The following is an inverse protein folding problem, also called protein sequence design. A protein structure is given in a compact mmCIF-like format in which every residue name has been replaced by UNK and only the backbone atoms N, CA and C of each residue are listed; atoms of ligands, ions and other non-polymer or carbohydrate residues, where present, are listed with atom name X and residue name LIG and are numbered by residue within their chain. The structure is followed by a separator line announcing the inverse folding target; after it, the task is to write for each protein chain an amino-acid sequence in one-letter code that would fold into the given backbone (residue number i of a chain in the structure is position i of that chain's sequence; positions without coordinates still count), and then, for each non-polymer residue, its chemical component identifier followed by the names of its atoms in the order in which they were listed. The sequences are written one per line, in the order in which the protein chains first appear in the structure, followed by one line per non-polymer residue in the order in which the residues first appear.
data_IF_111045993260
#
_entry.id   IF_111045993260
#
_cell.length_a   1.000
_cell.length_b   1.000
_cell.length_c   1.000
_cell.angle_alpha   90.00
_cell.angle_beta   90.00
_cell.angle_gamma   90.00
#
_symmetry.space_group_name_H-M   'P 1'
#
loop_
_entity.id
_entity.type
_entity.pdbx_description
1 polymer ?
#
# COMPACT_ATOMS: atom_id res chain seq x y z
N UNK A 1 -29.38 68.65 -6.19
CA UNK A 1 -30.87 68.39 -5.26
C UNK A 1 -30.51 66.79 -4.43
N UNK A 2 -30.21 67.11 -2.69
CA UNK A 2 -30.72 66.50 -1.42
C UNK A 2 -30.32 64.82 -2.12
N UNK A 3 -29.36 64.70 -0.79
CA UNK A 3 -29.02 63.22 -0.11
C UNK A 3 -30.21 63.02 0.91
N UNK A 4 -30.25 61.65 1.58
CA UNK A 4 -29.28 60.78 1.89
C UNK A 4 -29.64 59.39 1.66
N UNK A 5 -28.56 58.15 2.00
CA UNK A 5 -28.28 57.53 2.84
C UNK A 5 -29.72 56.99 4.12
N UNK A 6 -29.75 55.74 4.23
CA UNK A 6 -30.74 55.03 4.96
C UNK A 6 -29.55 53.97 5.94
N UNK A 7 -28.83 54.13 6.72
CA UNK A 7 -28.88 52.90 7.84
C UNK A 7 -29.82 51.50 8.16
N UNK A 8 -29.18 50.69 8.01
CA UNK A 8 -30.41 48.99 8.67
C UNK A 8 -29.06 48.61 9.67
N UNK A 9 -29.41 49.13 10.67
CA UNK A 9 -28.37 47.72 12.09
C UNK A 9 -30.08 47.22 12.56
N UNK A 10 -29.70 45.82 12.61
CA UNK A 10 -30.27 45.16 13.28
C UNK A 10 -29.37 44.26 14.33
N UNK A 11 -29.37 44.61 15.55
CA UNK A 11 -28.86 44.57 16.71
C UNK A 11 -29.87 43.05 17.11
N UNK A 12 -29.58 41.80 17.59
CA UNK A 12 -30.20 41.18 18.26
C UNK A 12 -29.11 40.79 19.55
N UNK A 13 -28.92 40.92 20.65
CA UNK A 13 -28.62 40.23 21.21
C UNK A 13 -29.53 39.09 22.18
N UNK A 14 -28.87 37.98 22.48
CA UNK A 14 -29.58 36.87 22.69
C UNK A 14 -28.89 35.73 23.45
N UNK A 15 -28.68 35.96 24.88
CA UNK A 15 -27.94 34.98 25.63
C UNK A 15 -28.76 34.59 26.23
N UNK A 16 -28.71 33.23 26.17
CA UNK A 16 -29.39 32.19 26.80
C UNK A 16 -28.35 31.05 27.05
N UNK A 17 -28.38 30.28 28.47
CA UNK A 17 -27.78 29.67 28.77
C UNK A 17 -27.17 28.15 28.67
N UNK A 18 -25.60 27.71 28.52
CA UNK A 18 -24.94 26.20 28.35
C UNK A 18 -25.27 25.91 29.81
N UNK A 19 -26.13 24.38 29.30
CA UNK A 19 -26.10 23.32 30.04
C UNK A 19 -26.04 22.20 29.44
N UNK A 20 -25.17 20.92 29.84
CA UNK A 20 -24.58 19.73 29.01
C UNK A 20 -25.62 18.90 29.82
N UNK A 21 -25.68 18.12 28.59
CA UNK A 21 -26.66 16.73 29.14
C UNK A 21 -25.47 15.44 29.63
N UNK A 22 -26.06 15.13 30.71
CA UNK A 22 -24.82 14.14 31.21
C UNK A 22 -24.94 12.38 31.04
N UNK A 23 -23.64 11.68 30.85
CA UNK A 23 -23.17 10.33 30.44
C UNK A 23 -23.29 9.91 31.05
N UNK A 24 -24.26 8.43 31.13
CA UNK A 24 -24.52 7.57 31.98
C UNK A 24 -23.10 7.12 32.72
N UNK A 25 -22.93 7.12 34.46
CA UNK A 25 -21.76 6.77 35.27
C UNK A 25 -21.74 5.70 34.78
N UNK A 26 -20.27 5.18 35.71
CA UNK A 26 -19.40 3.79 35.82
C UNK A 26 -20.15 3.55 37.26
N UNK A 27 -19.74 2.49 37.51
CA UNK A 27 -20.34 1.59 38.87
C UNK A 27 -18.84 1.89 39.50
N UNK A 28 -19.03 1.70 40.51
CA UNK A 28 -17.99 1.88 42.09
C UNK A 28 -17.77 0.45 42.49
N UNK A 29 -16.36 0.02 42.93
CA UNK A 29 -15.64 -0.96 43.36
C UNK A 29 -16.25 -1.36 44.50
N UNK A 30 -17.24 -2.63 44.99
CA UNK A 30 -17.19 -3.12 45.93
C UNK A 30 -16.12 -3.79 47.26
N UNK A 31 -16.25 -2.67 48.12
CA UNK A 31 -15.12 -2.85 49.05
C UNK A 31 -15.49 -4.47 50.04
N UNK A 32 -13.93 -5.11 50.25
CA UNK A 32 -14.19 -6.18 50.74
C UNK A 32 -14.57 -5.82 52.45
N UNK A 33 -15.36 -7.09 53.45
CA UNK A 33 -15.93 -7.56 54.53
C UNK A 33 -15.34 -8.60 54.84
N UNK A 34 -14.75 -9.21 55.77
CA UNK A 34 -14.50 -10.64 55.78
C UNK A 34 -15.25 -11.42 57.30
N UNK A 35 -14.90 -11.91 57.76
CA UNK A 35 -15.11 -13.13 59.23
C UNK A 35 -16.40 -13.57 59.23
N UNK A 36 -16.08 -14.93 59.45
CA UNK A 36 -17.01 -15.82 59.65
C UNK A 36 -16.77 -17.64 59.83
N UNK A 37 -16.21 -17.93 61.37
CA UNK A 37 -15.34 -18.76 61.51
C UNK A 37 -16.20 -20.05 61.93
N UNK A 38 -16.47 -21.44 61.49
CA UNK A 38 -17.13 -22.45 61.90
C UNK A 38 -16.93 -23.44 61.31
N UNK A 39 -16.71 -25.30 61.54
CA UNK A 39 -16.36 -25.28 62.61
C UNK A 39 -16.42 -26.49 63.35
N UNK A 40 -16.28 -27.77 62.08
CA UNK A 40 -16.55 -29.56 63.02
C UNK A 40 -16.34 -29.99 61.41
N UNK A 41 -15.25 -30.97 62.09
CA UNK A 41 -14.90 -32.46 62.38
C UNK A 41 -15.55 -33.48 62.34
N UNK A 42 -15.51 -34.71 62.03
CA UNK A 42 -15.71 -35.64 61.57
C UNK A 42 -14.82 -36.84 61.43
N UNK A 43 -14.25 -37.37 61.83
CA UNK A 43 -13.02 -38.37 61.32
C UNK A 43 -13.37 -40.01 61.73
N UNK A 44 -12.47 -41.01 61.02
CA UNK A 44 -13.11 -42.10 60.68
C UNK A 44 -11.76 -42.90 60.32
N UNK A 45 -10.98 -43.21 60.70
CA UNK A 45 -9.75 -43.73 60.23
C UNK A 45 -9.81 -45.86 60.09
N UNK A 46 -9.57 -46.30 59.74
CA UNK A 46 -9.51 -48.43 59.08
C UNK A 46 -8.45 -48.43 58.46
N UNK A 47 -7.57 -48.74 58.52
CA UNK A 47 -6.40 -49.52 57.68
C UNK A 47 -6.06 -51.12 57.97
N UNK A 48 -5.62 -51.84 56.85
CA UNK A 48 -5.56 -53.02 56.99
C UNK A 48 -4.48 -53.25 55.87
N UNK A 49 -3.66 -54.01 56.37
CA UNK A 49 -2.18 -54.36 55.20
C UNK A 49 -3.25 -56.29 55.00
N UNK A 50 -3.04 -56.59 53.45
CA UNK A 50 -3.23 -57.61 53.43
C UNK A 50 -2.07 -58.46 51.70
N UNK A 51 -1.66 -59.17 52.10
CA UNK A 51 -0.99 -59.26 50.67
C UNK A 51 -1.06 -60.46 49.85
N UNK A 52 -0.16 -60.55 48.69
CA UNK A 52 0.54 -61.00 47.89
C UNK A 52 -0.09 -61.80 46.59
N UNK A 53 0.23 -61.50 45.07
CA UNK A 53 0.39 -62.86 44.36
C UNK A 53 -0.31 -63.02 43.28
N UNK A 54 -0.64 -63.09 41.81
CA UNK A 54 -1.08 -63.39 41.13
C UNK A 54 -1.18 -62.81 39.68
N UNK A 55 -0.34 -63.14 38.97
CA UNK A 55 0.56 -63.52 37.17
C UNK A 55 -0.09 -62.23 36.54
N UNK A 56 0.93 -61.43 35.85
CA UNK A 56 0.22 -60.97 34.56
C UNK A 56 -0.02 -61.58 33.60
N UNK A 57 -1.37 -61.29 32.57
CA UNK A 57 -1.32 -62.11 31.38
C UNK A 57 -1.54 -60.74 30.39
N UNK A 58 -0.88 -60.13 29.97
CA UNK A 58 -0.47 -59.39 28.84
C UNK A 58 -2.05 -59.17 28.17
N UNK A 59 -2.59 -58.23 28.26
CA UNK A 59 -4.22 -58.27 27.41
C UNK A 59 -3.66 -57.46 25.65
N UNK A 60 -3.24 -58.37 25.56
CA UNK A 60 -3.59 -58.00 24.34
C UNK A 60 -4.27 -56.89 23.63
N UNK A 61 -4.33 -55.50 23.59
CA UNK A 61 -4.70 -55.26 22.70
C UNK A 61 -4.80 -55.55 21.46
N UNK A 62 -6.15 -56.34 21.19
CA UNK A 62 -6.55 -56.41 19.88
C UNK A 62 -7.09 -54.87 19.08
N UNK A 63 -5.91 -54.27 18.79
CA UNK A 63 -6.06 -53.17 17.74
C UNK A 63 -7.06 -53.89 16.49
N UNK A 64 -8.02 -54.11 16.53
CA UNK A 64 -9.16 -54.14 15.29
C UNK A 64 -8.19 -52.81 14.34
N UNK A 65 -7.66 -53.42 13.85
CA UNK A 65 -6.97 -52.60 12.20
C UNK A 65 -8.25 -52.64 11.80
N UNK A 66 -8.99 -51.70 11.94
CA UNK A 66 -9.79 -50.85 11.65
C UNK A 66 -9.23 -50.01 10.10
N UNK A 67 -9.12 -50.77 8.90
CA UNK A 67 -8.74 -50.17 7.76
C UNK A 67 -9.30 -49.20 7.41
N UNK A 68 -8.78 -47.85 7.37
CA UNK A 68 -9.63 -46.77 6.74
C UNK A 68 -9.30 -46.82 5.44
N UNK A 69 -9.79 -47.39 4.47
CA UNK A 69 -10.05 -47.30 3.31
C UNK A 69 -10.02 -45.96 2.91
N UNK A 70 -8.83 -44.91 2.61
CA UNK A 70 -8.49 -44.09 2.21
C UNK A 70 -9.87 -43.98 1.11
N UNK A 71 -10.89 -43.21 1.43
CA UNK A 71 -11.89 -43.02 0.73
C UNK A 71 -11.25 -41.37 -0.43
N UNK A 72 -10.71 -41.10 -1.36
CA UNK A 72 -10.74 -40.28 -1.98
C UNK A 72 -12.02 -39.43 -2.15
N UNK A 73 -12.28 -38.27 -1.32
CA UNK A 73 -13.19 -37.83 -0.84
C UNK A 73 -13.16 -36.77 -2.60
N UNK A 74 -14.19 -36.92 -3.37
CA UNK A 74 -15.15 -35.76 -4.23
C UNK A 74 -14.44 -34.33 -4.32
N UNK A 75 -13.79 -33.84 -4.52
CA UNK A 75 -13.20 -31.99 -4.66
C UNK A 75 -14.33 -31.48 -5.43
N UNK A 76 -15.20 -30.47 -4.82
CA UNK A 76 -16.05 -29.36 -5.07
C UNK A 76 -15.40 -28.22 -5.66
N UNK A 77 -15.74 -27.24 -6.61
CA UNK A 77 -15.02 -26.06 -7.39
C UNK A 77 -15.88 -25.36 -7.38
N UNK A 78 -16.76 -24.56 -6.53
CA UNK A 78 -17.47 -23.85 -6.72
C UNK A 78 -17.48 -22.82 -7.01
N UNK A 79 -16.36 -21.76 -7.05
CA UNK A 79 -16.72 -20.55 -8.08
C UNK A 79 -15.41 -20.25 -8.65
N UNK A 80 -13.93 -20.99 -7.98
CA UNK A 80 -12.53 -21.08 -8.54
C UNK A 80 -12.71 -22.57 -9.40
N UNK A 81 -12.17 -22.64 -10.75
CA UNK A 81 -12.29 -23.82 -11.07
C UNK A 81 -11.18 -24.57 -11.69
N UNK A 82 -10.56 -25.82 -11.16
CA UNK A 82 -9.62 -26.36 -10.49
C UNK A 82 -8.09 -25.88 -9.73
N UNK A 83 -9.12 -25.39 -9.16
CA UNK A 83 -7.98 -24.42 -7.87
C UNK A 83 -8.72 -24.67 -7.08
N UNK A 84 -7.78 -25.06 -5.78
CA UNK A 84 -8.52 -24.95 -4.32
C UNK A 84 -9.85 -25.55 -4.39
N UNK A 85 -9.40 -27.24 -4.50
CA UNK A 85 -10.89 -27.87 -4.33
C UNK A 85 -11.22 -27.91 -2.66
N UNK A 86 -12.36 -28.10 -2.52
CA UNK A 86 -13.59 -28.50 -0.90
C UNK A 86 -14.01 -29.65 -0.93
N UNK A 87 -13.91 -30.23 0.34
CA UNK A 87 -14.86 -31.33 0.53
C UNK A 87 -16.19 -30.52 1.00
N UNK A 88 -17.70 -30.47 1.07
CA UNK A 88 -18.66 -30.29 1.63
C UNK A 88 -19.04 -30.77 2.90
N UNK A 89 -19.26 -30.52 3.92
CA UNK A 89 -19.57 -30.68 5.54
C UNK A 89 -20.42 -29.89 6.21
N UNK A 90 -21.89 -29.99 5.37
CA UNK A 90 -22.90 -29.21 6.03
C UNK A 90 -23.24 -29.25 7.00
N UNK A 91 -23.16 -30.64 8.42
CA UNK A 91 -23.04 -30.75 9.25
C UNK A 91 -21.67 -30.29 10.43
N UNK A 92 -20.73 -29.96 9.39
CA UNK A 92 -19.50 -29.40 10.32
C UNK A 92 -19.73 -28.20 11.72
N UNK A 93 -19.13 -28.22 12.81
CA UNK A 93 -19.25 -27.44 14.17
C UNK A 93 -19.31 -26.04 14.26
N UNK A 94 -18.30 -25.55 12.48
CA UNK A 94 -18.07 -24.21 12.09
C UNK A 94 -18.52 -24.15 10.81
N UNK A 95 -19.21 -23.53 10.61
CA UNK A 95 -20.09 -23.05 8.95
C UNK A 95 -19.42 -21.81 8.71
N UNK A 96 -19.12 -21.30 7.49
CA UNK A 96 -19.13 -19.95 7.35
C UNK A 96 -19.76 -19.25 7.68
N UNK A 97 -19.69 -17.85 7.68
CA UNK A 97 -20.41 -16.66 8.26
C UNK A 97 -20.66 -15.69 6.89
N UNK A 98 -22.21 -15.35 6.91
CA UNK A 98 -22.21 -13.98 5.98
C UNK A 98 -21.61 -13.09 6.65
N UNK A 99 -21.19 -12.37 5.94
CA UNK A 99 -21.01 -10.76 6.26
C UNK A 99 -19.65 -10.92 6.80
N UNK A 100 -18.79 -12.06 6.87
CA UNK A 100 -17.47 -12.05 7.49
C UNK A 100 -16.29 -11.37 6.27
N UNK A 101 -15.66 -10.61 7.10
CA UNK A 101 -14.23 -9.99 6.40
C UNK A 101 -13.14 -10.11 7.11
N UNK A 102 -12.53 -11.20 6.25
CA UNK A 102 -10.81 -10.99 6.18
C UNK A 102 -9.72 -10.97 5.29
N UNK A 103 -8.54 -10.31 6.04
CA UNK A 103 -7.66 -10.08 5.12
C UNK A 103 -6.63 -11.74 5.34
N UNK A 104 -5.75 -11.82 4.06
CA UNK A 104 -5.23 -13.10 3.78
C UNK A 104 -3.84 -12.44 3.89
N UNK A 105 -2.14 -12.45 4.53
CA UNK A 105 -1.21 -12.55 5.10
C UNK A 105 -0.44 -12.95 4.39
N UNK A 106 0.29 -12.71 2.94
CA UNK A 106 0.89 -13.82 1.99
C UNK A 106 2.27 -13.32 1.96
N UNK A 107 3.56 -13.80 2.19
CA UNK A 107 4.57 -14.06 2.61
C UNK A 107 5.34 -14.82 1.85
N UNK A 108 4.90 -15.69 1.96
CA UNK A 108 5.78 -16.78 1.13
C UNK A 108 5.58 -17.05 -0.42
N UNK A 109 6.59 -16.80 -0.57
CA UNK A 109 6.98 -16.90 -2.62
C UNK A 109 7.04 -18.43 -3.00
N UNK A 110 7.21 -18.64 -4.18
CA UNK A 110 7.69 -19.90 -4.79
C UNK A 110 8.73 -20.29 -5.68
N UNK A 111 8.96 -21.46 -6.12
CA UNK A 111 10.52 -21.12 -7.21
C UNK A 111 10.12 -20.41 -8.61
N UNK A 112 10.71 -19.82 -8.95
CA UNK A 112 10.26 -19.47 -10.48
C UNK A 112 9.74 -20.01 -11.36
N UNK A 113 8.73 -19.29 -11.98
CA UNK A 113 8.03 -19.98 -13.09
C UNK A 113 7.02 -20.92 -12.36
N UNK A 114 6.61 -20.97 -11.35
CA UNK A 114 5.41 -21.94 -10.58
C UNK A 114 4.67 -21.25 -9.84
N UNK A 115 3.35 -21.56 -10.23
CA UNK A 115 2.23 -21.03 -9.35
C UNK A 115 2.61 -20.90 -8.07
N UNK A 116 1.99 -19.58 -7.23
CA UNK A 116 1.86 -19.95 -5.73
C UNK A 116 1.34 -20.40 -4.78
N UNK A 117 1.91 -21.51 -4.35
CA UNK A 117 0.53 -22.53 -3.63
C UNK A 117 -0.10 -21.29 -2.04
N UNK A 118 0.34 -20.11 -1.93
CA UNK A 118 -0.47 -19.10 -1.78
C UNK A 118 -1.80 -18.68 -2.10
N UNK A 119 -2.12 -18.93 -3.24
CA UNK A 119 -2.84 -18.24 -4.37
C UNK A 119 -3.95 -19.51 -4.13
N UNK A 120 -3.36 -20.58 -4.83
CA UNK A 120 -4.50 -21.73 -4.66
C UNK A 120 -4.89 -21.98 -3.15
N UNK A 121 -4.25 -21.16 -2.00
CA UNK A 121 -5.15 -21.78 -0.33
C UNK A 121 -5.62 -20.48 -0.21
N UNK A 122 -5.91 -19.08 -1.17
CA UNK A 122 -6.81 -18.16 -1.53
C UNK A 122 -8.32 -18.68 -2.01
N UNK A 123 -7.93 -19.52 -3.31
CA UNK A 123 -8.93 -20.00 -4.14
C UNK A 123 -9.79 -21.30 -3.27
N UNK A 124 -9.01 -21.88 -2.29
CA UNK A 124 -9.74 -22.37 -1.18
C UNK A 124 -10.59 -21.98 -0.40
N UNK A 125 -10.20 -20.46 0.13
CA UNK A 125 -10.86 -20.00 1.04
C UNK A 125 -12.77 -19.56 0.37
N UNK A 126 -11.94 -19.20 -0.92
CA UNK A 126 -12.81 -18.55 -1.97
C UNK A 126 -14.25 -19.82 -2.31
N UNK A 127 -13.67 -20.46 -2.39
CA UNK A 127 -14.41 -22.38 -2.49
C UNK A 127 -15.23 -22.75 -1.39
N UNK A 128 -14.25 -22.36 0.00
CA UNK A 128 -14.93 -22.41 1.36
C UNK A 128 -16.25 -21.94 1.52
N UNK A 129 -16.19 -20.67 1.29
CA UNK A 129 -17.87 -19.81 1.64
C UNK A 129 -18.78 -19.83 0.38
N UNK A 130 -18.17 -20.17 -1.07
CA UNK A 130 -19.13 -20.47 -2.27
C UNK A 130 -19.92 -21.65 -1.96
N UNK A 131 -19.64 -23.10 -1.34
CA UNK A 131 -19.93 -24.56 -1.25
C UNK A 131 -19.37 -25.19 -0.40
N UNK A 132 -18.19 -25.33 0.37
CA UNK A 132 -17.63 -25.86 1.75
C UNK A 132 -18.81 -26.41 2.66
N UNK A 133 -19.21 -25.33 3.03
CA UNK A 133 -20.44 -25.54 3.88
C UNK A 133 -21.93 -25.92 4.05
N UNK A 134 -22.54 -25.55 4.97
CA UNK A 134 -24.29 -25.95 4.54
C UNK A 134 -24.45 -24.94 3.35
N UNK A 135 -24.53 -24.33 3.63
CA UNK A 135 -25.38 -23.12 2.34
C UNK A 135 -24.44 -21.90 1.85
N UNK A 136 -23.49 -21.89 0.27
CA UNK A 136 -22.98 -20.34 -0.01
C UNK A 136 -23.00 -19.29 1.04
N UNK A 137 -22.17 -18.58 1.16
CA UNK A 137 -22.55 -17.07 2.14
C UNK A 137 -21.52 -16.41 1.30
N UNK A 138 -21.81 -14.75 1.47
CA UNK A 138 -21.30 -13.96 1.22
C UNK A 138 -19.93 -13.60 2.25
N UNK A 139 -18.59 -13.45 1.27
CA UNK A 139 -17.41 -13.29 1.96
C UNK A 139 -16.58 -11.75 1.74
N UNK A 140 -16.09 -11.30 2.32
CA UNK A 140 -15.38 -10.28 1.92
C UNK A 140 -13.36 -10.26 1.84
N UNK A 141 -12.79 -10.51 0.98
CA UNK A 141 -11.80 -11.48 0.84
C UNK A 141 -10.37 -9.85 0.41
N UNK A 142 -9.74 -9.78 1.72
CA UNK A 142 -8.48 -8.91 0.90
C UNK A 142 -7.09 -9.75 1.24
N UNK A 143 -6.45 -9.87 0.36
CA UNK A 143 -4.81 -10.86 0.35
C UNK A 143 -3.82 -9.62 0.13
N UNK A 144 -2.77 -9.28 1.29
CA UNK A 144 -1.85 -8.20 1.48
C UNK A 144 -0.30 -9.30 0.51
N UNK A 145 -0.56 -9.18 -0.30
CA UNK A 145 1.24 -9.54 -0.56
C UNK A 145 2.29 -8.80 -0.73
N UNK A 146 3.69 -9.78 0.25
CA UNK A 146 4.83 -9.16 0.51
C UNK A 146 5.94 -10.66 1.04
N UNK A 147 7.19 -9.95 1.15
CA UNK A 147 7.74 -10.90 1.55
C UNK A 147 8.40 -11.22 0.23
N UNK A 148 8.37 -12.90 0.24
CA UNK A 148 9.25 -13.55 -1.29
C UNK A 148 7.60 -13.36 -1.79
N UNK A 149 6.47 -13.38 -1.76
CA UNK A 149 5.51 -13.40 -2.29
C UNK A 149 5.52 -12.44 -3.48
N UNK A 150 6.06 -11.08 -3.51
CA UNK A 150 5.84 -9.81 -3.50
C UNK A 150 5.71 -9.55 -5.08
N UNK A 151 6.77 -10.13 -6.17
CA UNK A 151 6.83 -10.21 -7.38
C UNK A 151 6.12 -11.70 -8.01
N UNK A 152 5.26 -11.99 -7.43
CA UNK A 152 4.36 -13.36 -7.83
C UNK A 152 2.71 -12.80 -8.34
N UNK A 153 2.56 -11.35 -7.96
CA UNK A 153 1.31 -10.49 -8.60
C UNK A 153 1.97 -9.64 -10.06
N UNK A 154 3.55 -9.27 -10.67
CA UNK A 154 3.57 -9.02 -11.40
C UNK A 154 2.67 -9.06 -12.92
N UNK A 155 2.54 -8.02 -13.62
CA UNK A 155 2.33 -8.14 -15.37
C UNK A 155 2.96 -9.00 -15.69
N UNK A 156 2.43 -9.62 -16.90
CA UNK A 156 3.20 -10.84 -17.48
C UNK A 156 4.31 -10.14 -18.19
N UNK A 157 4.92 -9.10 -18.65
CA UNK A 157 5.95 -8.54 -19.68
C UNK A 157 7.04 -8.69 -18.26
N UNK A 158 6.70 -7.84 -17.51
CA UNK A 158 7.96 -7.53 -16.35
C UNK A 158 7.96 -8.46 -15.87
N UNK A 159 6.93 -9.95 -15.62
CA UNK A 159 7.75 -11.36 -14.48
C UNK A 159 8.54 -11.80 -15.63
N UNK A 160 8.16 -11.95 -17.22
CA UNK A 160 8.98 -12.83 -17.72
C UNK A 160 10.42 -11.45 -18.13
N UNK A 161 10.55 -10.74 -18.44
CA UNK A 161 11.56 -9.97 -18.36
C UNK A 161 12.76 -10.54 -17.01
N UNK A 162 11.86 -9.98 -15.97
CA UNK A 162 12.44 -10.26 -14.92
C UNK A 162 13.15 -12.03 -14.34
N UNK A 163 12.75 -13.01 -14.44
CA UNK A 163 12.78 -14.42 -14.31
C UNK A 163 13.03 -15.10 -15.60
N UNK A 164 12.75 -14.80 -16.98
CA UNK A 164 13.09 -15.27 -18.40
C UNK A 164 12.33 -16.39 -18.42
N UNK A 165 10.72 -16.38 -18.33
CA UNK A 165 9.98 -17.12 -18.33
C UNK A 165 8.56 -17.02 -19.51
N UNK A 166 8.18 -17.35 -19.85
CA UNK A 166 7.38 -17.59 -21.34
C UNK A 166 6.33 -16.16 -20.89
N UNK A 167 6.02 -16.31 -19.05
CA UNK A 167 4.95 -14.99 -18.20
C UNK A 167 4.60 -15.56 -17.22
N UNK A 168 3.98 -14.64 -16.11
CA UNK A 168 3.39 -15.30 -14.80
C UNK A 168 2.20 -15.96 -15.26
N UNK A 169 2.83 -17.19 -14.11
CA UNK A 169 2.15 -18.18 -13.97
C UNK A 169 0.91 -18.43 -13.34
N UNK A 170 0.75 -16.86 -12.49
CA UNK A 170 0.23 -16.82 -11.62
C UNK A 170 -1.32 -15.74 -11.65
N UNK A 171 -1.23 -15.48 -12.96
CA UNK A 171 -1.85 -14.39 -13.17
C UNK A 171 -3.77 -14.27 -13.89
N UNK A 172 -3.50 -16.42 -14.30
CA UNK A 172 -4.84 -16.45 -14.74
C UNK A 172 -5.32 -16.57 -13.53
N UNK A 173 -4.84 -17.45 -12.44
CA UNK A 173 -5.44 -17.80 -10.63
C UNK A 173 -5.64 -16.15 -10.22
N UNK A 174 -5.02 -15.43 -10.59
CA UNK A 174 -5.23 -13.54 -10.23
C UNK A 174 -6.59 -13.66 -10.67
N UNK A 175 -6.64 -13.47 -12.02
CA UNK A 175 -7.74 -12.78 -12.30
C UNK A 175 -8.81 -13.55 -11.99
N UNK A 176 -8.84 -14.71 -11.62
CA UNK A 176 -10.01 -15.61 -11.16
C UNK A 176 -10.59 -15.26 -10.15
N UNK A 177 -9.49 -15.20 -8.79
CA UNK A 177 -10.00 -14.70 -8.19
C UNK A 177 -10.19 -13.19 -7.68
N UNK A 178 -9.74 -12.18 -8.28
CA UNK A 178 -10.18 -10.88 -8.88
C UNK A 178 -11.90 -10.45 -9.38
N UNK A 179 -12.03 -11.63 -10.31
CA UNK A 179 -13.09 -11.71 -10.85
C UNK A 179 -14.30 -12.43 -10.06
N UNK A 180 -13.96 -13.22 -8.73
CA UNK A 180 -14.42 -13.72 -7.72
C UNK A 180 -14.21 -12.38 -6.61
N UNK A 181 -14.35 -11.37 -6.77
CA UNK A 181 -14.35 -10.18 -5.67
C UNK A 181 -13.40 -10.29 -4.80
N UNK A 182 -12.21 -10.88 -4.68
CA UNK A 182 -10.73 -10.84 -3.77
C UNK A 182 -9.95 -9.48 -4.27
N UNK A 183 -10.06 -8.46 -3.12
CA UNK A 183 -8.86 -7.31 -3.57
C UNK A 183 -7.47 -8.13 -3.40
N UNK A 184 -7.04 -7.99 -4.12
CA UNK A 184 -5.63 -7.70 -3.74
C UNK A 184 -4.59 -6.49 -3.33
N UNK A 185 -3.77 -6.04 -2.78
CA UNK A 185 -2.83 -5.44 -2.40
C UNK A 185 -1.14 -5.90 -2.50
N UNK A 186 -0.49 -5.18 -2.56
CA UNK A 186 0.85 -5.52 -2.81
C UNK A 186 2.25 -4.35 -2.02
N UNK A 187 3.12 -5.07 -1.03
CA UNK A 187 3.50 -3.79 -0.68
C UNK A 187 4.86 -3.68 -1.25
N UNK A 188 4.76 -2.06 -0.92
CA UNK A 188 5.45 -1.14 -2.13
C UNK A 188 6.85 -0.99 -2.12
N UNK A 189 7.15 -1.20 -0.90
CA UNK A 189 8.17 -1.11 0.02
C UNK A 189 9.31 -2.34 -0.78
N UNK A 190 8.92 -3.18 -0.57
CA UNK A 190 9.09 -5.08 -0.71
C UNK A 190 9.12 -4.97 -2.45
N UNK A 191 8.52 -4.43 -3.09
CA UNK A 191 8.36 -4.05 -4.34
C UNK A 191 9.42 -3.59 -4.87
N UNK A 192 9.72 -2.27 -4.75
CA UNK A 192 10.73 -1.20 -5.16
C UNK A 192 12.07 -1.89 -4.50
N UNK A 193 12.21 -2.73 -3.12
CA UNK A 193 13.46 -3.24 -3.03
C UNK A 193 14.04 -4.78 -3.62
N UNK A 194 12.85 -4.96 -4.47
CA UNK A 194 12.74 -6.26 -4.93
C UNK A 194 13.37 -5.99 -6.67
N UNK A 195 13.34 -4.79 -6.69
CA UNK A 195 13.82 -4.45 -8.49
C UNK A 195 12.35 -4.45 -9.00
N UNK A 196 11.32 -4.11 -8.76
CA UNK A 196 9.59 -4.12 -9.76
C UNK A 196 9.53 -2.65 -9.38
N UNK A 197 8.50 -2.00 -9.82
CA UNK A 197 7.55 -0.50 -9.78
C UNK A 197 6.14 -1.33 -9.61
N UNK A 198 5.55 0.11 -9.15
CA UNK A 198 4.09 -0.15 -9.19
C UNK A 198 3.36 -0.51 -10.75
N UNK A 199 4.01 0.11 -11.85
CA UNK A 199 3.41 -0.40 -13.21
C UNK A 199 3.81 -1.38 -13.70
N UNK A 200 5.18 -2.50 -13.04
CA UNK A 200 5.22 -4.00 -13.30
C UNK A 200 4.23 -4.83 -12.54
N UNK A 201 3.43 -4.27 -11.59
CA UNK A 201 2.34 -5.23 -11.31
C UNK A 201 0.83 -5.31 -12.15
N UNK A 202 0.43 -6.59 -11.88
CA UNK A 202 -1.33 -6.54 -12.71
C UNK A 202 -1.73 -5.56 -12.06
N UNK A 203 -2.92 -4.67 -13.06
CA UNK A 203 -3.81 -3.73 -13.53
C UNK A 203 -4.63 -3.71 -12.44
N UNK A 204 -5.03 -5.21 -11.41
CA UNK A 204 -5.85 -5.36 -10.53
C UNK A 204 -5.80 -5.17 -8.85
N UNK A 205 -4.10 -5.08 -9.09
CA UNK A 205 -3.39 -5.43 -7.37
C UNK A 205 -2.85 -4.03 -7.66
N UNK A 206 -3.36 -3.64 -5.99
CA UNK A 206 -3.50 -2.00 -6.04
C UNK A 206 -1.95 -2.48 -4.99
N UNK A 207 -1.22 -1.83 -5.38
CA UNK A 207 0.02 -0.80 -4.38
C UNK A 207 0.22 -0.18 -3.63
N UNK A 208 -0.02 -0.18 -1.76
CA UNK A 208 0.35 -0.14 -0.93
C UNK A 208 1.13 0.70 -0.58
N UNK A 209 1.78 1.64 0.35
CA UNK A 209 2.64 1.25 0.48
C UNK A 209 3.64 0.77 1.45
N UNK A 210 3.24 0.50 2.47
CA UNK A 210 3.80 -0.97 2.93
C UNK A 210 2.61 -2.12 3.12
N UNK A 211 2.59 -3.26 2.99
CA UNK A 211 2.12 -4.42 3.49
C UNK A 211 1.79 -4.02 5.04
N UNK A 212 2.65 -3.54 6.33
CA UNK A 212 2.23 -3.27 7.17
C UNK A 212 0.71 -1.63 7.19
N UNK A 213 0.89 -1.25 6.42
CA UNK A 213 0.26 0.29 6.08
C UNK A 213 -1.51 -0.85 5.27
N UNK A 214 -1.43 -1.64 4.63
CA UNK A 214 -2.39 -2.25 4.12
C UNK A 214 -3.20 -3.06 5.48
N UNK A 215 -2.26 -4.27 5.89
CA UNK A 215 -2.73 -5.01 7.12
C UNK A 215 -3.01 -4.35 8.68
N UNK A 216 -2.80 -2.99 8.72
CA UNK A 216 -3.36 -2.07 10.06
C UNK A 216 -4.42 -1.20 9.50
N UNK A 217 -4.75 -0.85 8.20
CA UNK A 217 -5.93 -0.43 7.88
C UNK A 217 -7.27 -1.38 7.95
N UNK A 218 -6.74 -2.50 6.75
CA UNK A 218 -7.81 -3.65 7.12
C UNK A 218 -8.82 -4.10 8.76
N UNK A 219 -7.59 -4.17 9.29
CA UNK A 219 -7.81 -4.96 10.29
C UNK A 219 -9.02 -3.40 11.10
N UNK A 220 -8.50 -2.17 10.80
CA UNK A 220 -9.36 -1.29 11.66
C UNK A 220 -10.43 -0.93 10.92
N UNK A 221 -11.04 -1.73 9.53
CA UNK A 221 -11.60 -1.85 8.88
C UNK A 221 -12.82 -3.04 9.17
N UNK A 222 -12.60 -3.75 10.11
CA UNK A 222 -13.35 -5.05 10.52
C UNK A 222 -12.85 -6.47 10.10
N UNK A 223 -11.57 -6.43 9.44
CA UNK A 223 -11.12 -7.72 8.33
C UNK A 223 -10.34 -8.42 9.57
N UNK A 224 -10.76 -9.79 9.56
CA UNK A 224 -9.72 -10.25 10.81
C UNK A 224 -8.66 -10.71 9.94
N UNK A 225 -7.52 -11.66 10.92
CA UNK A 225 -6.45 -11.53 10.26
C UNK A 225 -6.02 -12.78 9.85
N UNK A 226 -5.48 -13.34 8.85
CA UNK A 226 -5.45 -14.77 8.57
C UNK A 226 -3.85 -15.04 7.79
N UNK A 227 -2.97 -14.99 8.48
CA UNK A 227 -1.83 -15.43 8.46
C UNK A 227 -1.57 -16.93 7.26
N UNK A 228 -0.87 -16.92 6.18
CA UNK A 228 -0.47 -17.80 5.02
C UNK A 228 1.02 -17.82 5.16
N UNK A 229 1.40 -18.42 5.81
CA UNK A 229 2.94 -19.41 5.87
C UNK A 229 3.39 -20.33 5.13
N UNK A 230 3.85 -20.76 4.00
CA UNK A 230 4.11 -22.06 3.76
C UNK A 230 4.97 -22.40 4.31
N UNK A 231 5.25 -23.50 4.80
CA UNK A 231 6.86 -23.73 5.34
C UNK A 231 7.82 -24.12 3.98
N UNK A 232 8.75 -23.88 3.99
CA UNK A 232 9.54 -23.62 2.72
C UNK A 232 10.03 -24.96 3.02
N UNK A 233 10.16 -25.72 1.47
CA UNK A 233 10.30 -27.11 2.11
C UNK A 233 12.35 -26.68 2.23
N UNK A 234 12.61 -26.85 3.67
CA UNK A 234 14.18 -26.74 4.12
C UNK A 234 14.62 -27.83 3.49
N UNK A 235 15.80 -27.21 2.78
CA UNK A 235 16.91 -28.59 2.47
C UNK A 235 16.76 -29.50 3.56
N UNK A 236 16.49 -30.63 3.72
CA UNK A 236 17.51 -31.34 4.92
C UNK A 236 18.30 -31.00 5.45
N UNK A 237 18.80 -30.60 6.32
CA UNK A 237 20.52 -30.37 6.53
C UNK A 237 20.92 -31.73 7.02
N UNK A 238 21.65 -32.48 6.41
CA UNK A 238 21.89 -33.67 6.58
C UNK A 238 22.62 -33.59 7.85
N UNK A 239 22.46 -34.40 8.96
CA UNK A 239 23.48 -34.01 10.32
C UNK A 239 24.62 -34.69 10.07
N UNK A 240 25.17 -35.11 9.06
CA UNK A 240 26.28 -35.53 8.90
C UNK A 240 27.76 -34.66 8.26
N UNK A 241 26.74 -33.53 8.12
CA UNK A 241 27.91 -32.56 7.01
C UNK A 241 28.18 -31.11 8.04
N UNK A 242 28.14 -31.43 9.41
CA UNK A 242 28.36 -30.46 10.60
C UNK A 242 29.40 -31.18 11.32
N UNK A 243 29.94 -32.19 11.30
CA UNK A 243 31.06 -32.92 12.17
C UNK A 243 32.09 -32.52 11.02
N UNK A 244 32.68 -31.58 10.82
CA UNK A 244 34.48 -31.08 10.93
C UNK A 244 34.83 -29.97 10.40
N UNK A 245 34.89 -28.81 11.60
CA UNK A 245 36.19 -28.20 11.73
C UNK A 245 36.19 -28.08 13.19
N UNK A 246 37.86 -27.66 13.77
CA UNK A 246 38.24 -27.97 14.97
C UNK A 246 38.19 -26.55 15.54
N UNK A 247 37.77 -26.59 16.33
CA UNK A 247 38.09 -25.08 17.50
C UNK A 247 38.61 -25.10 18.29
N UNK A 248 39.85 -24.60 17.53
CA UNK A 248 40.80 -23.46 18.87
C UNK A 248 41.61 -22.63 18.06
N UNK A 249 41.54 -20.86 18.48
CA UNK A 249 42.63 -20.37 19.23
C UNK A 249 42.10 -18.71 19.49
N UNK A 250 41.88 -18.11 20.53
CA UNK A 250 41.59 -16.94 20.76
C UNK A 250 42.87 -16.39 21.23
N UNK A 251 43.06 -14.75 20.72
CA UNK A 251 44.06 -14.02 21.06
C UNK A 251 43.51 -12.75 20.34
N UNK A 252 44.37 -11.29 20.93
CA UNK A 252 43.80 -9.99 21.11
C UNK A 252 45.32 -9.79 20.08
N UNK A 253 44.31 -7.66 19.81
CA UNK A 253 45.26 -7.47 19.56
C UNK A 253 45.61 -6.71 17.45
N UNK A 254 45.80 -5.76 17.00
CA UNK A 254 45.72 -4.33 17.23
C UNK A 254 45.88 -3.90 16.23
N UNK A 255 45.39 -2.27 15.62
CA UNK A 255 45.40 -1.21 14.82
C UNK A 255 46.51 -1.62 13.73
N UNK A 256 46.36 -1.27 12.73
CA UNK A 256 47.17 -0.42 11.76
C UNK A 256 46.56 -0.45 10.25
N UNK A 257 46.40 0.94 9.48
CA UNK A 257 46.33 0.90 8.05
C UNK A 257 47.58 0.28 7.61
N UNK A 258 47.37 -0.04 6.07
CA UNK A 258 48.38 0.38 4.96
C UNK A 258 47.63 -0.31 3.15
N UNK A 259 48.72 -0.09 2.33
CA UNK A 259 48.30 -0.65 1.10
C UNK A 259 49.29 -0.96 0.51
N UNK A 260 49.67 -1.72 -1.14
CA UNK A 260 48.96 -1.28 -2.23
C UNK A 260 48.76 -2.71 -3.11
N UNK A 261 48.64 -2.63 -3.92
CA UNK A 261 48.07 -1.81 -5.35
C UNK A 261 47.24 -2.64 -6.74
N UNK A 262 46.60 -1.91 -7.31
CA UNK A 262 45.71 -2.28 -8.62
C UNK A 262 45.87 -2.80 -9.45
N UNK A 263 45.09 -3.30 -10.00
CA UNK A 263 45.01 -3.71 -11.13
C UNK A 263 44.56 -2.87 -12.61
N UNK A 264 44.85 -3.12 -13.97
CA UNK A 264 44.59 -1.22 -14.42
C UNK A 264 43.15 -2.19 -15.90
N UNK A 265 42.29 -1.36 -16.04
CA UNK A 265 42.39 -0.93 -17.84
C UNK A 265 41.61 -2.03 -18.58
N UNK A 266 40.26 -2.28 -18.91
CA UNK A 266 39.87 -2.52 -20.07
C UNK A 266 38.34 -2.02 -19.91
N UNK A 267 38.73 -0.74 -21.05
CA UNK A 267 37.69 0.40 -21.61
C UNK A 267 37.94 -0.05 -23.32
N UNK A 268 36.97 -0.07 -24.21
CA UNK A 268 36.31 -0.08 -25.40
C UNK A 268 35.17 0.34 -25.64
N UNK A 269 34.64 1.35 -26.70
CA UNK A 269 33.77 2.56 -26.99
C UNK A 269 32.57 1.99 -27.07
N UNK A 270 31.41 2.71 -26.98
CA UNK A 270 29.77 2.45 -27.59
C UNK A 270 29.42 4.03 -27.29
N UNK A 271 29.04 4.40 -28.27
CA UNK A 271 28.95 6.41 -28.25
C UNK A 271 26.99 5.90 -27.87
N UNK A 272 26.83 7.03 -26.88
CA UNK A 272 25.88 7.50 -25.83
C UNK A 272 24.48 7.29 -27.14
N UNK A 273 23.35 7.16 -26.09
CA UNK A 273 21.86 7.68 -26.70
C UNK A 273 21.51 7.90 -25.10
N UNK A 274 21.08 8.91 -24.42
CA UNK A 274 20.32 9.73 -23.28
C UNK A 274 20.19 8.66 -22.08
N UNK A 275 21.03 9.60 -21.19
CA UNK A 275 20.83 9.26 -19.81
C UNK A 275 19.54 10.10 -19.07
N UNK A 276 19.03 11.22 -19.67
CA UNK A 276 17.84 12.07 -19.13
C UNK A 276 16.79 11.28 -19.21
N UNK A 277 16.52 10.16 -20.26
CA UNK A 277 15.02 9.89 -20.68
C UNK A 277 14.98 8.74 -19.28
N UNK A 278 15.49 8.49 -18.57
CA UNK A 278 15.65 7.74 -17.05
C UNK A 278 15.22 8.43 -15.75
N UNK A 279 15.90 9.52 -15.81
CA UNK A 279 16.30 10.59 -14.72
C UNK A 279 14.89 11.38 -14.54
N UNK A 280 14.10 11.95 -15.69
CA UNK A 280 12.81 12.42 -15.15
C UNK A 280 11.77 12.35 -14.42
N UNK A 281 11.58 10.83 -14.23
CA UNK A 281 10.23 11.23 -13.50
C UNK A 281 10.64 10.81 -11.74
N UNK A 282 12.18 10.24 -11.38
CA UNK A 282 12.46 9.96 -10.25
C UNK A 282 13.02 11.19 -9.80
N UNK A 283 13.84 12.11 -10.95
CA UNK A 283 14.61 13.55 -10.51
C UNK A 283 13.30 14.45 -9.79
N UNK A 284 12.08 14.70 -10.99
CA UNK A 284 11.12 15.72 -10.71
C UNK A 284 10.35 15.60 -9.83
N UNK A 285 9.67 14.24 -9.26
CA UNK A 285 9.45 13.67 -7.88
C UNK A 285 10.35 13.90 -6.93
N UNK A 286 11.89 13.57 -6.94
CA UNK A 286 12.50 14.33 -5.74
C UNK A 286 12.87 15.76 -5.47
N UNK A 287 12.73 16.13 -6.51
CA UNK A 287 13.02 18.03 -7.14
C UNK A 287 11.47 18.44 -6.21
N UNK A 288 10.26 18.12 -6.22
CA UNK A 288 9.38 18.49 -6.17
C UNK A 288 9.16 18.55 -4.32
N UNK A 289 9.61 17.28 -4.28
CA UNK A 289 9.41 16.78 -2.80
C UNK A 289 10.46 17.66 -1.78
N UNK A 290 11.55 17.90 -1.96
CA UNK A 290 12.54 19.02 -1.66
C UNK A 290 12.34 20.26 -1.68
N UNK A 291 11.69 20.46 -2.81
CA UNK A 291 11.06 21.94 -2.73
C UNK A 291 9.71 22.29 -1.87
N UNK A 292 8.70 20.97 -1.75
CA UNK A 292 7.78 21.25 -0.94
C UNK A 292 8.44 21.26 0.77
N UNK A 293 9.28 20.82 1.12
CA UNK A 293 9.83 20.63 2.30
C UNK A 293 10.35 22.24 2.33
N UNK A 294 11.65 22.99 1.75
CA UNK A 294 12.10 24.14 1.75
C UNK A 294 11.22 25.42 1.34
N UNK A 295 9.89 24.78 1.28
CA UNK A 295 9.06 26.25 0.38
C UNK A 295 8.98 27.15 1.19
N UNK A 296 9.50 28.25 2.04
CA UNK A 296 9.47 29.36 3.02
C UNK A 296 11.07 29.59 2.55
N UNK A 297 11.80 29.28 1.67
CA UNK A 297 12.56 29.69 1.35
C UNK A 297 12.64 29.99 -0.28
N UNK A 298 11.27 29.91 -1.04
CA UNK A 298 10.96 30.08 -2.24
C UNK A 298 9.74 31.62 -2.34
N UNK A 299 10.69 32.44 -3.25
CA UNK A 299 9.86 33.81 -3.40
C UNK A 299 9.09 33.59 -4.83
N UNK A 300 7.83 33.56 -4.69
CA UNK A 300 6.97 33.50 -6.06
C UNK A 300 6.22 34.75 -6.30
N UNK A 301 6.09 35.67 -7.48
CA UNK A 301 4.99 36.61 -7.71
C UNK A 301 4.35 36.08 -9.43
N UNK A 302 3.57 36.72 -9.11
CA UNK A 302 2.00 36.27 -10.11
C UNK A 302 1.47 37.70 -10.32
N UNK A 303 1.63 37.60 -11.91
CA UNK A 303 1.22 38.84 -13.01
C UNK A 303 -0.08 38.54 -13.51
N UNK A 304 -1.06 38.34 -13.58
CA UNK A 304 -2.26 38.43 -14.75
C UNK A 304 -2.14 39.33 -15.86
N UNK A 305 -1.80 38.84 -16.65
CA UNK A 305 -1.86 39.49 -18.17
C UNK A 305 -3.33 39.28 -18.57
N UNK A 306 -3.49 40.62 -20.28
CA UNK A 306 -4.91 39.98 -20.45
C UNK A 306 -5.15 38.73 -21.60
N UNK A 307 -3.86 38.61 -22.02
CA UNK A 307 -3.74 37.50 -22.88
C UNK A 307 -2.70 35.98 -22.44
N UNK A 308 -3.23 36.00 -20.53
CA UNK A 308 -2.69 34.33 -20.21
C UNK A 308 -2.18 35.31 -18.64
N UNK A 309 -0.79 34.79 -18.60
CA UNK A 309 -0.26 35.22 -16.54
C UNK A 309 1.59 34.91 -17.21
N UNK A 310 2.02 35.96 -16.22
CA UNK A 310 3.21 35.93 -16.01
C UNK A 310 3.72 35.62 -14.44
N UNK A 311 4.56 34.18 -14.28
CA UNK A 311 5.02 34.54 -13.23
C UNK A 311 6.60 34.48 -12.38
N UNK A 312 7.30 35.02 -11.89
CA UNK A 312 8.31 34.83 -11.34
C UNK A 312 9.09 33.53 -10.11
N UNK A 313 9.98 32.87 -10.37
CA UNK A 313 9.73 32.29 -9.09
C UNK A 313 11.35 32.05 -8.60
N UNK A 314 11.65 32.49 -7.50
CA UNK A 314 13.39 32.49 -7.36
C UNK A 314 12.97 32.23 -5.63
N UNK A 315 14.87 31.80 -5.50
CA UNK A 315 15.18 31.64 -3.64
C UNK A 315 16.66 32.22 -3.86
N UNK A 316 16.88 32.68 -2.41
CA UNK A 316 18.28 32.93 -2.36
C UNK A 316 19.01 31.66 -1.96
N UNK A 317 18.70 30.73 -2.10
CA UNK A 317 19.10 29.54 -1.42
C UNK A 317 19.31 28.55 -3.43
N UNK A 318 20.89 28.42 -3.25
CA UNK A 318 21.23 27.52 -4.65
C UNK A 318 20.72 26.54 -4.66
N UNK A 319 20.50 25.54 -4.26
CA UNK A 319 20.19 24.33 -4.18
C UNK A 319 18.82 24.67 -4.81
N UNK A 320 18.01 25.53 -4.08
CA UNK A 320 16.41 25.56 -4.30
C UNK A 320 16.44 26.13 -5.81
N UNK A 321 17.01 27.09 -5.89
CA UNK A 321 17.58 28.05 -7.46
C UNK A 321 18.00 26.80 -8.74
N UNK A 322 18.64 26.13 -8.45
CA UNK A 322 19.00 25.09 -9.37
C UNK A 322 17.88 24.49 -9.48
N UNK A 323 17.29 23.46 -8.46
CA UNK A 323 15.99 22.61 -8.35
C UNK A 323 14.97 23.09 -9.08
N UNK A 324 14.43 24.62 -9.31
CA UNK A 324 13.34 25.58 -9.94
C UNK A 324 13.78 25.46 -11.63
N UNK A 325 14.98 25.73 -11.83
CA UNK A 325 15.69 25.74 -13.06
C UNK A 325 15.00 24.16 -14.08
N UNK A 326 15.52 22.91 -12.93
CA UNK A 326 15.43 21.97 -13.44
C UNK A 326 14.13 21.46 -13.76
N UNK A 327 13.00 22.18 -13.10
CA UNK A 327 11.69 21.58 -12.35
C UNK A 327 11.07 22.20 -13.49
N UNK A 328 11.07 23.43 -14.24
CA UNK A 328 10.47 23.82 -15.17
C UNK A 328 10.39 23.67 -16.49
N UNK A 329 11.77 23.13 -16.98
CA UNK A 329 11.09 22.28 -18.37
C UNK A 329 10.56 21.11 -18.25
N UNK A 330 11.49 20.14 -17.22
CA UNK A 330 10.85 18.73 -16.86
C UNK A 330 9.55 19.26 -16.94
N UNK A 331 8.29 20.32 -16.69
CA UNK A 331 6.79 20.18 -16.56
C UNK A 331 6.36 20.44 -17.61
N UNK A 332 7.38 20.91 -18.91
CA UNK A 332 6.62 21.51 -19.90
C UNK A 332 6.71 20.12 -21.16
N UNK A 333 8.14 19.90 -21.08
CA UNK A 333 8.08 18.21 -21.95
C UNK A 333 7.18 17.03 -21.24
N UNK A 334 6.77 16.90 -19.90
CA UNK A 334 5.58 15.97 -20.11
C UNK A 334 4.61 16.41 -20.24
N UNK A 335 4.25 17.59 -20.43
CA UNK A 335 2.43 18.33 -20.79
C UNK A 335 2.60 18.31 -22.42
N UNK A 336 3.92 18.86 -22.63
CA UNK A 336 4.00 18.95 -24.91
C UNK A 336 4.33 17.13 -24.83
N UNK A 337 4.64 16.49 -23.83
CA UNK A 337 5.05 14.87 -24.41
C UNK A 337 4.01 13.83 -23.82
N UNK A 338 2.90 13.99 -23.66
CA UNK A 338 1.74 13.75 -23.36
C UNK A 338 1.99 12.20 -22.46
N UNK A 339 2.79 12.73 -21.22
CA UNK A 339 3.06 12.13 -20.24
C UNK A 339 3.24 12.91 -18.83
N UNK A 340 1.98 13.11 -18.37
CA UNK A 340 1.81 13.98 -17.30
C UNK A 340 1.35 12.91 -15.88
N UNK A 341 2.70 13.61 -15.00
CA UNK A 341 2.43 12.82 -13.64
C UNK A 341 1.39 12.43 -12.71
N UNK A 342 1.27 11.67 -12.12
CA UNK A 342 -0.25 11.22 -11.47
C UNK A 342 -0.79 12.92 -10.55
N UNK A 343 0.18 13.81 -10.06
CA UNK A 343 0.05 14.58 -8.46
C UNK A 343 -0.87 16.14 -10.32
N UNK A 344 -0.84 15.76 -11.66
CA UNK A 344 -1.10 16.80 -12.14
C UNK A 344 -2.09 15.94 -13.29
N UNK A 345 -2.72 14.84 -12.89
CA UNK A 345 -3.48 14.25 -13.08
C UNK A 345 -4.92 14.13 -12.45
N UNK A 346 -4.78 14.11 -10.90
CA UNK A 346 -5.89 14.27 -10.01
C UNK A 346 -5.82 15.49 -9.66
N UNK A 347 -5.56 16.88 -10.14
CA UNK A 347 -6.01 18.48 -9.88
C UNK A 347 -6.74 18.72 -11.15
N UNK A 348 -7.69 18.95 -11.35
CA UNK A 348 -8.82 19.30 -12.24
C UNK A 348 -8.71 20.32 -13.39
N UNK A 349 -7.67 21.71 -12.73
CA UNK A 349 -6.94 22.07 -13.83
C UNK A 349 -5.58 21.96 -14.43
N UNK A 350 -4.91 21.09 -14.05
CA UNK A 350 -3.63 20.45 -14.68
C UNK A 350 -4.30 19.93 -15.92
N UNK A 351 -5.25 18.63 -15.53
CA UNK A 351 -6.01 18.09 -16.47
C UNK A 351 -6.43 18.75 -17.74
N UNK A 352 -7.20 19.92 -17.45
CA UNK A 352 -8.24 20.54 -18.40
C UNK A 352 -6.59 21.44 -19.31
N UNK A 353 -5.80 22.17 -18.75
CA UNK A 353 -4.39 22.65 -19.42
C UNK A 353 -4.22 21.74 -20.35
N UNK A 354 -3.57 20.30 -20.20
CA UNK A 354 -3.25 19.13 -20.52
C UNK A 354 -4.12 18.75 -21.75
N UNK A 355 -5.10 19.21 -22.01
CA UNK A 355 -6.47 19.35 -22.98
C UNK A 355 -6.56 20.26 -23.63
N UNK A 356 -5.60 21.42 -23.42
CA UNK A 356 -5.47 22.63 -24.20
C UNK A 356 -3.95 23.16 -24.57
N UNK A 357 -3.24 21.97 -24.46
CA UNK A 357 -1.85 22.24 -24.70
C UNK A 357 -1.11 22.97 -25.98
N UNK A 358 -1.67 22.64 -26.77
CA UNK A 358 -2.00 23.31 -28.02
C UNK A 358 -2.80 24.05 -28.41
N UNK A 359 -3.33 24.97 -27.62
CA UNK A 359 -4.38 26.53 -27.41
C UNK A 359 -3.31 27.68 -26.75
N UNK A 360 -2.12 27.15 -26.25
CA UNK A 360 -1.72 28.21 -25.34
C UNK A 360 0.00 28.18 -25.45
N UNK A 361 0.71 28.99 -25.56
CA UNK A 361 2.33 29.26 -25.69
C UNK A 361 3.19 29.18 -24.19
N UNK A 362 3.75 28.17 -23.76
CA UNK A 362 4.75 28.45 -22.55
C UNK A 362 6.01 28.98 -23.29
N UNK A 363 6.60 30.18 -22.46
CA UNK A 363 8.01 30.47 -22.78
C UNK A 363 8.62 30.77 -21.27
N UNK A 364 9.44 30.32 -21.30
CA UNK A 364 10.65 30.78 -20.04
C UNK A 364 12.05 31.26 -19.69
N UNK A 365 12.12 32.00 -18.66
CA UNK A 365 13.74 32.47 -18.77
C UNK A 365 14.59 32.09 -17.41
N UNK A 366 15.20 32.17 -17.65
CA UNK A 366 16.15 31.47 -15.99
C UNK A 366 16.30 32.85 -15.74
N UNK A 367 16.30 33.16 -14.94
CA UNK A 367 17.09 34.45 -13.67
C UNK A 367 18.08 33.80 -12.79
N UNK A 368 18.78 34.99 -12.47
CA UNK A 368 19.72 34.15 -11.15
C UNK A 368 19.46 33.73 -10.34
N UNK A 369 18.19 33.60 -9.80
CA UNK A 369 17.74 33.12 -8.59
C UNK A 369 16.75 31.89 -8.95
N UNK A 370 16.15 31.61 -10.14
CA UNK A 370 15.30 30.90 -10.29
C UNK A 370 15.02 30.91 -11.84
N UNK A 371 13.34 30.85 -12.19
CA UNK A 371 12.30 30.67 -13.23
C UNK A 371 11.49 32.21 -13.43
N UNK A 372 11.40 32.60 -14.33
CA UNK A 372 10.79 33.13 -15.66
C UNK A 372 9.78 32.77 -15.92
N UNK A 373 8.36 32.44 -16.07
CA UNK A 373 7.59 31.71 -16.72
C UNK A 373 6.43 32.42 -17.53
N UNK A 374 6.04 32.67 -18.38
CA UNK A 374 4.82 33.31 -19.11
C UNK A 374 4.15 32.24 -20.17
N UNK A 375 2.85 32.54 -20.34
CA UNK A 375 2.10 31.91 -20.83
C UNK A 375 1.15 33.15 -21.36
N UNK A 376 0.60 32.40 -22.70
CA UNK A 376 0.05 33.23 -23.68
C UNK A 376 -0.79 32.60 -24.41
N UNK A 377 -2.54 32.81 -24.46
CA UNK A 377 -2.97 32.32 -25.54
C UNK A 377 -4.17 33.15 -25.90
N UNK A 378 -4.82 33.34 -27.23
CA UNK A 378 -5.83 33.70 -27.74
C UNK A 378 -7.53 33.56 -27.44
N UNK A 379 -7.31 32.13 -26.31
CA UNK A 379 -8.74 31.89 -26.02
C UNK A 379 -9.32 32.09 -24.44
N UNK A 380 -9.97 32.84 -24.41
CA UNK A 380 -10.35 33.58 -23.46
C UNK A 380 -10.59 32.61 -21.99
N UNK A 381 -11.08 31.36 -22.55
CA UNK A 381 -11.12 30.26 -21.30
C UNK A 381 -9.73 29.60 -21.10
N UNK A 382 -8.83 29.61 -22.14
CA UNK A 382 -7.47 29.14 -21.90
C UNK A 382 -6.89 30.19 -20.92
N UNK A 383 -7.16 31.37 -21.35
CA UNK A 383 -6.47 32.54 -20.47
C UNK A 383 -6.99 32.40 -18.68
N UNK A 384 -8.14 32.11 -18.86
CA UNK A 384 -8.92 31.69 -17.04
C UNK A 384 -7.91 30.64 -16.66
N UNK A 385 -7.82 29.10 -17.33
CA UNK A 385 -7.25 28.24 -16.66
C UNK A 385 -5.92 28.43 -16.56
N UNK A 386 -4.92 29.16 -17.13
CA UNK A 386 -3.74 29.77 -17.03
C UNK A 386 -3.27 30.63 -16.07
N UNK A 387 -4.43 31.53 -15.72
CA UNK A 387 -4.15 32.23 -14.78
C UNK A 387 -4.47 31.66 -13.42
N UNK A 388 -5.66 30.72 -13.46
CA UNK A 388 -6.01 29.73 -12.63
C UNK A 388 -4.57 28.55 -11.55
N UNK A 389 -4.34 28.47 -12.80
CA UNK A 389 -3.22 27.68 -12.65
C UNK A 389 -2.08 28.16 -11.79
N UNK A 390 -1.94 29.76 -12.45
CA UNK A 390 -0.64 30.35 -11.71
C UNK A 390 -1.19 30.59 -10.38
N UNK A 391 -2.19 31.00 -9.94
CA UNK A 391 -2.70 30.99 -8.83
C UNK A 391 -2.61 29.14 -7.70
N UNK A 392 -2.90 28.59 -8.39
CA UNK A 392 -2.87 27.23 -7.37
C UNK A 392 -1.21 26.90 -7.28
N UNK A 393 -0.29 26.76 -8.21
CA UNK A 393 1.32 26.64 -7.87
C UNK A 393 1.58 27.84 -6.96
N UNK A 394 1.13 29.02 -6.05
CA UNK A 394 1.60 29.42 -5.47
C UNK A 394 0.59 29.65 -4.00
N UNK A 395 -0.42 28.69 -4.15
CA UNK A 395 -0.97 28.11 -3.19
C UNK A 395 0.18 26.76 -2.49
N UNK A 396 0.30 25.98 -3.37
CA UNK A 396 1.50 24.67 -3.46
C UNK A 396 2.08 25.29 -2.39
N UNK A 397 3.12 26.50 -3.24
CA UNK A 397 4.13 27.25 -1.86
C UNK A 397 3.80 27.41 -0.58
N UNK A 398 3.04 28.12 -0.77
CA UNK A 398 2.35 28.59 0.66
C UNK A 398 1.81 27.69 1.48
N UNK A 399 0.77 26.18 1.15
CA UNK A 399 0.55 25.06 1.86
C UNK A 399 1.09 24.05 2.34
N UNK A 400 1.79 24.04 0.75
CA UNK A 400 2.45 22.92 1.04
C UNK A 400 1.97 21.71 -0.03
N UNK A 401 2.46 20.12 1.41
CA UNK A 401 1.23 19.14 0.76
C UNK A 401 -0.07 18.81 0.97
N UNK A 402 -0.40 19.74 1.72
CA UNK A 402 -2.19 19.93 2.31
C UNK A 402 -2.86 20.62 1.34
N UNK A 403 -2.46 21.00 0.42
CA UNK A 403 -2.83 21.96 -0.73
C UNK A 403 -3.29 21.11 -1.59
N UNK A 404 -2.58 19.94 -1.97
CA UNK A 404 -3.02 18.45 -3.22
C UNK A 404 -4.50 17.63 -2.66
N UNK A 405 -4.61 17.62 -1.09
CA UNK A 405 -5.56 17.42 -0.48
C UNK A 405 -7.35 18.22 -0.53
N UNK A 406 -7.01 19.53 -0.87
CA UNK A 406 -7.90 20.77 -0.57
C UNK A 406 -8.64 20.60 -1.70
N UNK A 407 -9.99 20.28 -1.48
CA UNK A 407 -10.65 19.92 -2.89
C UNK A 407 -11.03 21.32 -3.74
N UNK A 408 -10.61 21.13 -5.09
CA UNK A 408 -10.26 22.13 -5.75
C UNK A 408 -11.92 22.11 -7.31
N UNK A 409 -12.56 22.99 -7.34
CA UNK A 409 -13.63 23.15 -8.52
C UNK A 409 -13.11 24.33 -9.31
N UNK A 410 -12.54 23.62 -11.07
CA UNK A 410 -12.66 24.54 -11.91
C UNK A 410 -13.78 25.54 -11.99
N UNK A 411 -12.95 26.92 -11.76
CA UNK A 411 -14.42 28.16 -12.02
C UNK A 411 -14.89 28.40 -13.41
N UNK A 412 -16.79 28.84 -13.03
CA UNK A 412 -17.12 28.62 -14.28
C UNK A 412 -16.71 29.85 -15.23
N UNK A 413 -16.76 29.28 -16.46
CA UNK A 413 -16.32 30.02 -17.42
C UNK A 413 -17.61 30.66 -17.72
N UNK A 414 -17.77 31.90 -18.07
CA UNK A 414 -19.26 32.77 -18.68
C UNK A 414 -18.97 31.72 -19.95
N UNK A 415 -20.10 31.24 -20.68
CA UNK A 415 -20.06 30.98 -22.15
C UNK A 415 -21.18 32.44 -22.80
N UNK A 416 -20.22 32.74 -23.48
CA UNK A 416 -20.74 33.92 -24.43
C UNK A 416 -22.30 33.39 -24.84
N UNK A 417 -23.46 34.51 -24.40
CA UNK A 417 -24.50 34.02 -24.82
C UNK A 417 -24.90 34.94 -26.48
N UNK A 418 -24.91 34.07 -27.37
CA UNK A 418 -24.39 34.68 -28.91
C UNK A 418 -26.51 34.66 -28.92
N UNK A 419 -26.75 35.67 -28.64
CA UNK A 419 -28.37 36.29 -29.45
C UNK A 419 -28.06 36.08 -30.82
#
# INVERSE_FOLDING_TARGET
MNHPMTLFTVLFFGVLAITPASAPAQDPPGQRRGMGLGGGRGAGFGGGRGRRLGQGRGLRHQAAANEKKGGSHELAYPVIADHGGVVRLPDAAQQPRAATKFLVDLTSGNGTGKLNAGFEKVAKYVNIYAGGGADPVDVEIAVVVHGDATLAVLNADAYAAKFKTEGNPNLKLLRELHGAGVEFYVCGQTLIAKGATPDDVADFVKTAVSALTAVVNLQADGFAYVPITHASSTPSLDPQAMVAKDVNTLAEEDHTQESVPGAAMGHGPGAGRGIGARQGMQGDMTTLHAMFADRDKINRTVTNLPDGAEAVTESDDQAIATMLKEHVPAMEDRVLGDNPLPPMTFHPIFVELIKHADDYTLSYEETEKGMKVKYQSDDPYVVMLVQEHAKLVSRFIKNGMEEIHTPYTLPNFPKETNE
#
